data_IF_417425030417
#
_entry.id   IF_417425030417
#
_cell.length_a   1.000
_cell.length_b   1.000
_cell.length_c   1.000
_cell.angle_alpha   90.00
_cell.angle_beta   90.00
_cell.angle_gamma   90.00
#
_symmetry.space_group_name_H-M   'P 1'
#
loop_
_entity.id
_entity.type
_entity.pdbx_description
1 polymer ?
#
# COMPACT_ATOMS: atom_id res chain seq x y z
N UNK A 1 2.56 -19.36 2.05
CA UNK A 1 3.08 -19.97 0.33
C UNK A 1 2.91 -18.43 0.02
N UNK A 2 3.94 -18.57 -1.86
CA UNK A 2 3.30 -17.68 -2.70
C UNK A 2 2.24 -17.40 -3.14
N UNK A 3 1.84 -16.00 -3.68
CA UNK A 3 0.37 -15.89 -4.56
C UNK A 3 0.13 -16.79 -5.79
N UNK A 4 1.18 -16.85 -6.13
CA UNK A 4 1.20 -17.08 -8.02
C UNK A 4 1.13 -18.94 -7.69
N UNK A 5 1.60 -19.59 -6.69
CA UNK A 5 1.50 -21.00 -5.97
C UNK A 5 -0.03 -20.80 -5.90
N UNK A 6 -0.42 -20.22 -5.04
CA UNK A 6 -1.79 -20.14 -4.37
C UNK A 6 -2.73 -20.38 -5.51
N UNK A 7 -2.51 -19.60 -6.69
CA UNK A 7 -3.41 -19.80 -7.42
C UNK A 7 -3.85 -20.78 -8.23
N UNK A 8 -2.41 -20.95 -8.33
CA UNK A 8 -2.49 -22.55 -9.57
C UNK A 8 -2.84 -23.82 -8.55
N UNK A 9 -3.01 -24.17 -7.03
CA UNK A 9 -3.22 -24.95 -6.31
C UNK A 9 -4.56 -25.12 -6.01
N UNK A 10 -5.28 -23.67 -6.07
CA UNK A 10 -6.54 -23.57 -5.90
C UNK A 10 -7.55 -23.69 -7.32
N UNK A 11 -6.69 -23.30 -8.50
CA UNK A 11 -7.44 -23.75 -9.93
C UNK A 11 -7.70 -25.02 -9.94
N UNK A 12 -6.70 -26.02 -9.84
CA UNK A 12 -6.65 -27.10 -9.84
C UNK A 12 -7.01 -28.06 -8.98
N UNK A 13 -7.94 -27.41 -8.09
CA UNK A 13 -8.63 -28.19 -6.99
C UNK A 13 -7.79 -28.92 -5.69
N UNK A 14 -6.45 -28.16 -5.83
CA UNK A 14 -5.60 -29.20 -4.70
C UNK A 14 -5.66 -28.40 -3.28
N UNK A 15 -6.17 -26.48 -3.15
CA UNK A 15 -6.63 -26.31 -2.27
C UNK A 15 -7.88 -25.70 -2.54
N UNK A 16 -8.77 -25.05 -1.50
CA UNK A 16 -10.09 -24.38 -1.50
C UNK A 16 -9.95 -23.05 -1.37
N UNK A 17 -10.63 -22.13 -1.99
CA UNK A 17 -10.11 -20.86 -2.24
C UNK A 17 -10.62 -20.35 -0.45
N UNK A 18 -11.69 -21.25 0.11
CA UNK A 18 -12.16 -20.86 1.91
C UNK A 18 -10.97 -21.28 2.21
N UNK A 19 -10.41 -22.45 2.30
CA UNK A 19 -9.51 -23.21 3.41
C UNK A 19 -7.71 -22.17 3.29
N UNK A 20 -7.63 -21.21 2.22
CA UNK A 20 -6.61 -20.48 2.26
C UNK A 20 -7.07 -19.33 2.80
N UNK A 21 -8.26 -18.64 2.78
CA UNK A 21 -9.14 -17.07 3.17
C UNK A 21 -8.90 -17.92 4.61
N UNK A 22 -9.40 -19.29 5.32
CA UNK A 22 -9.74 -19.44 6.71
C UNK A 22 -8.17 -19.49 7.03
N UNK A 23 -7.42 -20.16 6.81
CA UNK A 23 -5.79 -20.04 7.18
C UNK A 23 -5.52 -18.72 7.06
N UNK A 24 -5.59 -17.60 6.62
CA UNK A 24 -5.22 -16.38 6.84
C UNK A 24 -5.91 -15.24 7.75
N UNK A 25 -7.08 -15.75 7.97
CA UNK A 25 -7.96 -14.64 8.69
C UNK A 25 -7.40 -15.16 10.24
N UNK A 26 -7.31 -16.79 10.75
CA UNK A 26 -6.72 -17.28 12.09
C UNK A 26 -5.76 -17.00 12.51
N UNK A 27 -4.45 -17.09 11.34
CA UNK A 27 -3.11 -16.31 11.32
C UNK A 27 -3.38 -14.91 12.16
N UNK A 28 -4.15 -13.85 11.79
CA UNK A 28 -4.27 -13.04 11.54
C UNK A 28 -5.09 -12.44 13.05
N UNK A 29 -6.03 -12.87 13.27
CA UNK A 29 -6.41 -13.84 15.05
C UNK A 29 -5.53 -13.55 15.86
N UNK A 30 -4.35 -14.60 15.82
CA UNK A 30 -3.34 -15.10 16.44
C UNK A 30 -2.19 -14.52 16.73
N UNK A 31 -1.80 -13.49 15.67
CA UNK A 31 -0.82 -12.72 15.52
C UNK A 31 -0.83 -11.01 15.45
N UNK A 32 -1.90 -10.79 14.51
CA UNK A 32 -1.42 -9.12 14.51
C UNK A 32 -2.02 -8.36 16.02
N UNK A 33 -2.24 -8.84 17.22
CA UNK A 33 -2.63 -8.02 18.04
C UNK A 33 -1.61 -7.08 18.49
N UNK A 34 -0.26 -7.97 18.59
CA UNK A 34 0.94 -6.95 19.18
C UNK A 34 1.73 -6.22 17.91
N UNK A 35 1.39 -6.76 16.30
CA UNK A 35 1.80 -6.64 15.19
C UNK A 35 0.78 -5.00 14.79
N UNK A 36 -0.44 -4.70 15.37
CA UNK A 36 -1.39 -3.63 14.77
C UNK A 36 -1.14 -3.45 13.56
N UNK A 37 -1.20 -3.75 12.72
CA UNK A 37 -0.78 -4.09 11.12
C UNK A 37 -1.82 -3.90 10.28
N UNK A 38 -3.36 -4.50 11.23
CA UNK A 38 -4.54 -4.24 10.45
C UNK A 38 -5.49 -3.41 11.14
N UNK A 39 -6.16 -1.94 10.83
CA UNK A 39 -7.42 -1.05 11.23
C UNK A 39 -8.48 -2.17 11.08
N UNK A 40 -8.80 -2.94 10.14
CA UNK A 40 -9.83 -3.45 10.06
C UNK A 40 -9.85 -4.68 9.55
N UNK A 41 -10.28 -6.20 9.76
CA UNK A 41 -10.38 -7.20 9.19
C UNK A 41 -12.17 -7.51 8.45
N UNK A 42 -12.12 -7.92 7.52
CA UNK A 42 -13.18 -8.21 7.01
C UNK A 42 -13.55 -9.58 6.94
N UNK A 43 -13.48 -10.53 8.07
CA UNK A 43 -13.84 -11.77 8.04
C UNK A 43 -14.85 -12.52 7.16
N UNK A 44 -16.44 -11.73 7.14
CA UNK A 44 -17.50 -12.40 6.46
C UNK A 44 -17.21 -12.25 5.39
N UNK A 45 -17.09 -11.31 4.67
CA UNK A 45 -17.60 -10.78 3.33
C UNK A 45 -16.06 -11.89 2.78
N UNK A 46 -14.65 -12.07 3.26
CA UNK A 46 -13.62 -12.54 3.09
C UNK A 46 -14.13 -14.04 2.09
N UNK A 47 -14.58 -14.56 3.51
CA UNK A 47 -15.16 -15.90 3.20
C UNK A 47 -16.17 -16.29 2.51
N UNK A 48 -17.05 -15.35 2.48
CA UNK A 48 -18.59 -15.67 1.26
C UNK A 48 -17.91 -15.65 -0.21
N UNK A 49 -16.67 -14.49 -0.17
CA UNK A 49 -16.04 -14.55 -1.49
C UNK A 49 -15.30 -15.94 -1.85
N UNK A 50 -14.42 -16.62 -0.94
CA UNK A 50 -13.95 -17.19 -1.30
C UNK A 50 -14.51 -18.52 -1.84
N UNK A 51 -15.25 -18.48 -0.58
CA UNK A 51 -16.81 -19.54 -1.06
C UNK A 51 -17.37 -20.12 -2.31
N UNK A 52 -17.59 -18.43 -2.98
CA UNK A 52 -18.32 -18.31 -3.97
C UNK A 52 -17.59 -18.31 -5.72
N UNK A 53 -15.89 -18.06 -5.51
CA UNK A 53 -15.11 -18.22 -6.09
C UNK A 53 -14.73 -19.82 -6.47
N UNK A 54 -14.92 -20.72 -5.14
CA UNK A 54 -14.91 -22.98 -5.38
C UNK A 54 -15.84 -22.75 -5.64
N UNK A 55 -17.19 -22.22 -5.53
CA UNK A 55 -18.50 -23.05 -6.11
C UNK A 55 -18.37 -22.80 -7.52
N UNK A 56 -17.66 -21.45 -7.90
CA UNK A 56 -17.56 -21.47 -9.66
C UNK A 56 -16.33 -22.17 -10.09
N UNK A 57 -15.28 -22.81 -9.32
CA UNK A 57 -14.29 -24.18 -9.63
C UNK A 57 -14.48 -24.90 -10.08
N UNK A 58 -15.79 -25.47 -8.65
CA UNK A 58 -16.48 -26.61 -9.06
C UNK A 58 -17.22 -26.73 -10.26
N UNK A 59 -18.54 -25.67 -10.62
CA UNK A 59 -19.57 -25.15 -11.66
C UNK A 59 -18.09 -25.78 -12.87
N UNK A 60 -16.73 -25.44 -13.30
CA UNK A 60 -16.17 -25.13 -14.15
C UNK A 60 -16.15 -24.17 -14.89
N UNK A 61 -16.59 -23.01 -14.25
CA UNK A 61 -16.98 -21.50 -14.27
C UNK A 61 -15.37 -21.33 -14.79
N UNK A 62 -14.84 -20.19 -15.37
CA UNK A 62 -14.00 -19.39 -15.84
C UNK A 62 -13.53 -18.14 -14.39
N UNK A 63 -12.33 -18.37 -14.02
CA UNK A 63 -11.65 -17.68 -12.64
C UNK A 63 -10.41 -16.75 -12.80
N UNK A 64 -10.46 -15.15 -12.48
CA UNK A 64 -9.44 -14.23 -12.71
C UNK A 64 -8.08 -15.13 -12.15
N UNK A 65 -7.09 -13.91 -12.55
CA UNK A 65 -5.85 -13.91 -12.50
C UNK A 65 -5.14 -14.70 -11.09
N UNK A 66 -6.63 -13.79 -9.89
CA UNK A 66 -5.68 -13.92 -8.14
C UNK A 66 -6.61 -14.41 -7.78
N UNK A 67 -7.92 -15.44 -8.52
CA UNK A 67 -9.02 -16.68 -7.87
C UNK A 67 -8.22 -16.78 -6.19
N UNK A 68 -9.23 -16.24 -5.75
CA UNK A 68 -8.88 -16.71 -4.19
C UNK A 68 -7.47 -16.19 -3.46
N UNK A 69 -7.01 -15.86 -3.90
CA UNK A 69 -5.77 -14.71 -2.91
C UNK A 69 -5.98 -13.82 -2.10
N UNK A 70 -5.54 -14.23 -0.84
CA UNK A 70 -5.55 -13.52 0.28
C UNK A 70 -4.65 -11.79 0.17
N UNK A 71 -5.45 -10.79 0.07
CA UNK A 71 -4.90 -9.41 -0.19
C UNK A 71 -5.40 -8.42 0.93
N UNK A 72 -4.35 -7.66 1.58
CA UNK A 72 -4.62 -6.65 2.50
C UNK A 72 -4.26 -5.56 1.64
N UNK A 73 -4.98 -4.48 1.84
CA UNK A 73 -5.64 -3.10 1.16
C UNK A 73 -5.23 -1.77 2.07
N UNK A 74 -3.91 -0.87 2.00
CA UNK A 74 -3.70 0.14 2.63
C UNK A 74 -5.15 1.14 2.67
N UNK A 75 -5.18 1.65 4.51
CA UNK A 75 -6.79 1.73 4.72
C UNK A 75 -6.76 3.00 3.78
N UNK A 76 -5.88 4.01 3.22
CA UNK A 76 -6.46 5.31 2.18
C UNK A 76 -6.40 4.77 0.57
N UNK A 77 -6.92 3.47 0.88
CA UNK A 77 -7.36 3.18 -0.63
C UNK A 77 -8.87 2.76 -0.35
N UNK A 78 -10.19 3.32 -1.03
CA UNK A 78 -11.30 3.47 -0.54
C UNK A 78 -11.75 2.47 -1.24
N UNK A 79 -12.04 1.43 -0.53
CA UNK A 79 -12.95 0.18 -0.42
C UNK A 79 -14.97 -0.06 -0.22
N UNK A 80 -15.38 0.03 -1.02
CA UNK A 80 -16.84 -0.51 -0.71
C UNK A 80 -17.53 -1.48 -0.30
N UNK A 81 -18.24 -0.88 0.76
CA UNK A 81 -18.25 -1.84 1.89
C UNK A 81 -17.43 -2.19 3.26
N UNK A 82 -15.82 -1.44 3.44
CA UNK A 82 -15.61 -1.38 4.20
C UNK A 82 -14.98 0.24 4.64
N UNK A 83 -14.85 0.10 6.08
CA UNK A 83 -14.55 1.66 6.66
C UNK A 83 -12.97 2.34 5.60
N UNK A 84 -12.52 3.52 5.71
CA UNK A 84 -11.75 3.64 5.06
C UNK A 84 -11.26 5.12 5.97
N UNK A 85 -9.89 4.72 6.77
CA UNK A 85 -10.16 6.07 7.79
C UNK A 85 -8.59 6.88 7.45
N UNK A 86 -7.53 6.38 6.41
CA UNK A 86 -6.46 6.59 5.91
C UNK A 86 -5.41 6.64 7.58
N UNK A 87 -5.70 5.62 8.56
CA UNK A 87 -5.26 6.36 9.53
C UNK A 87 -5.60 7.29 11.04
N UNK A 88 -6.85 8.02 10.24
CA UNK A 88 -7.29 9.19 10.61
C UNK A 88 -8.18 9.10 11.63
N UNK A 89 -8.84 9.66 12.76
CA UNK A 89 -10.05 9.85 13.39
C UNK A 89 -11.10 10.53 12.64
N UNK A 90 -10.71 11.45 11.85
CA UNK A 90 -11.24 12.28 11.24
C UNK A 90 -12.24 11.48 10.39
N UNK A 91 -11.63 10.62 9.74
CA UNK A 91 -12.16 9.82 8.49
C UNK A 91 -12.76 8.31 9.87
N UNK A 92 -13.06 8.07 10.34
CA UNK A 92 -13.51 6.94 11.98
C UNK A 92 -15.27 7.24 11.29
N UNK A 93 -15.55 5.72 10.84
CA UNK A 93 -16.91 5.78 10.62
C UNK A 93 -16.77 5.66 9.01
N UNK A 94 -15.94 6.41 8.28
CA UNK A 94 -16.43 6.54 6.55
C UNK A 94 -16.23 5.28 5.82
N UNK A 95 -17.79 5.09 5.53
CA UNK A 95 -17.65 4.13 4.25
C UNK A 95 -17.65 4.50 3.06
N UNK A 96 -17.04 4.65 2.22
CA UNK A 96 -17.19 4.97 0.97
C UNK A 96 -17.81 4.22 0.30
N UNK A 97 -19.05 5.05 -0.79
CA UNK A 97 -19.81 4.86 -1.77
C UNK A 97 -19.46 3.85 -3.32
N UNK A 98 -18.22 3.92 -3.33
CA UNK A 98 -17.25 3.05 -4.50
C UNK A 98 -15.90 2.68 -3.70
N UNK A 99 -15.66 1.87 -5.19
CA UNK A 99 -14.02 1.40 -4.78
C UNK A 99 -13.64 1.93 -6.07
N UNK A 100 -11.94 2.22 -5.61
CA UNK A 100 -11.05 2.77 -5.91
C UNK A 100 -10.47 1.55 -7.41
N UNK A 101 -10.44 2.10 -8.43
CA UNK A 101 -9.76 1.54 -9.32
C UNK A 101 -9.07 0.15 -9.26
N UNK A 102 -8.17 0.43 -8.04
CA UNK A 102 -7.16 -0.79 -8.18
C UNK A 102 -7.98 -1.76 -7.26
N UNK A 103 -9.08 -1.73 -6.34
CA UNK A 103 -9.75 -2.32 -5.86
C UNK A 103 -10.93 -3.43 -6.75
N UNK A 104 -11.31 -2.30 -7.83
CA UNK A 104 -12.25 -2.72 -8.68
C UNK A 104 -11.60 -3.85 -9.63
N UNK A 105 -10.17 -3.76 -9.90
CA UNK A 105 -9.56 -4.45 -10.33
C UNK A 105 -9.56 -6.21 -10.15
N UNK A 106 -8.73 -5.53 -8.42
CA UNK A 106 -8.36 -6.68 -7.49
C UNK A 106 -9.96 -7.71 -7.50
N UNK A 107 -11.21 -7.48 -7.52
CA UNK A 107 -12.52 -8.13 -7.29
C UNK A 107 -12.73 -9.22 -8.84
N UNK A 108 -12.59 -7.98 -10.09
CA UNK A 108 -12.77 -8.06 -10.97
C UNK A 108 -12.11 -9.64 -11.38
N UNK A 109 -10.33 -9.85 -10.84
CA UNK A 109 -9.19 -10.60 -10.69
C UNK A 109 -9.51 -11.86 -9.92
N UNK A 110 -11.00 -12.41 -9.27
CA UNK A 110 -10.98 -12.95 -8.60
C UNK A 110 -10.15 -12.98 -6.92
N UNK A 111 -9.96 -11.96 -6.85
CA UNK A 111 -8.30 -11.13 -5.02
C UNK A 111 -9.60 -11.26 -4.41
N UNK A 112 -9.59 -11.94 -3.04
CA UNK A 112 -10.08 -11.69 -1.80
C UNK A 112 -9.50 -10.57 -1.25
N UNK A 113 -10.36 -9.88 -0.56
CA UNK A 113 -9.80 -8.71 0.37
C UNK A 113 -9.85 -9.37 1.74
N UNK A 114 -9.10 -9.11 2.45
CA UNK A 114 -8.84 -9.68 3.96
C UNK A 114 -9.15 -8.46 5.04
N UNK A 115 -8.92 -7.10 4.37
CA UNK A 115 -8.84 -6.07 5.70
C UNK A 115 -8.13 -4.88 5.07
N UNK A 116 -8.30 -3.60 6.15
CA UNK A 116 -7.30 -2.69 5.64
C UNK A 116 -6.79 -2.36 6.68
N UNK A 117 -5.12 -2.31 6.19
CA UNK A 117 -3.66 -2.13 6.78
C UNK A 117 -3.56 -0.80 7.56
N UNK A 118 -3.40 -0.78 8.80
CA UNK A 118 -2.85 0.38 9.42
C UNK A 118 -1.64 1.19 8.70
N UNK A 119 -1.93 2.55 8.45
CA UNK A 119 -0.85 3.55 7.91
C UNK A 119 -0.15 4.79 8.86
N UNK A 120 0.48 4.98 8.13
CA UNK A 120 0.52 6.54 8.92
C UNK A 120 -0.03 7.59 8.75
N UNK A 121 -1.16 8.41 9.63
CA UNK A 121 -2.09 9.37 8.94
C UNK A 121 -2.00 9.91 7.77
N UNK A 122 -2.96 10.16 7.13
CA UNK A 122 -3.63 10.39 5.24
C UNK A 122 -2.03 10.32 4.62
N UNK A 123 -1.04 8.79 5.20
CA UNK A 123 0.11 8.78 4.21
C UNK A 123 1.45 9.47 4.91
N UNK A 124 1.12 10.27 5.85
CA UNK A 124 2.41 11.63 6.01
C UNK A 124 3.29 10.96 7.15
N UNK A 125 4.32 10.22 6.87
CA UNK A 125 5.20 10.20 7.79
C UNK A 125 5.92 8.55 7.54
N UNK A 126 7.58 8.36 8.36
CA UNK A 126 7.63 7.32 7.63
C UNK A 126 8.48 6.11 9.24
N UNK A 127 7.23 5.97 9.74
CA UNK A 127 7.57 5.00 10.67
C UNK A 127 6.33 4.19 11.24
N UNK A 128 4.87 4.74 10.80
CA UNK A 128 3.35 4.12 11.28
C UNK A 128 3.25 4.59 12.71
N UNK A 129 3.78 5.60 13.38
CA UNK A 129 3.38 5.59 14.59
C UNK A 129 2.50 6.91 14.70
N UNK A 130 2.40 7.56 14.29
CA UNK A 130 1.04 8.31 14.37
C UNK A 130 -0.21 8.28 13.84
N UNK A 131 -0.28 7.09 13.07
CA UNK A 131 -1.55 6.35 12.96
C UNK A 131 -2.61 6.87 14.34
N UNK A 132 -3.17 7.32 14.26
CA UNK A 132 -4.51 7.58 15.05
C UNK A 132 -5.16 6.82 15.76
N UNK A 133 -4.94 5.12 15.21
CA UNK A 133 -5.42 3.57 15.88
C UNK A 133 -4.40 3.11 16.72
N UNK A 134 -3.30 3.41 16.75
CA UNK A 134 -2.20 3.03 17.26
C UNK A 134 -1.08 2.80 16.65
N UNK A 135 0.17 2.80 17.30
CA UNK A 135 1.47 2.42 16.51
C UNK A 135 1.15 0.90 15.80
N UNK A 136 1.69 0.60 14.61
CA UNK A 136 1.80 -0.94 13.80
C UNK A 136 3.55 -0.53 14.35
N UNK A 137 3.79 -2.47 14.29
CA UNK A 137 5.35 -2.87 14.51
C UNK A 137 6.25 -3.94 13.93
N UNK A 138 7.10 -3.25 14.05
CA UNK A 138 7.84 -4.16 13.05
C UNK A 138 7.62 -5.73 13.11
N UNK A 139 7.20 -6.90 12.55
CA UNK A 139 6.72 -8.48 12.65
C UNK A 139 8.13 -9.07 12.84
N UNK A 140 9.48 -8.24 13.09
CA UNK A 140 11.03 -8.59 12.85
C UNK A 140 11.64 -8.26 13.92
N UNK A 141 11.07 -7.50 14.83
CA UNK A 141 11.60 -6.84 15.51
C UNK A 141 10.59 -6.32 16.49
N UNK A 142 9.75 -6.30 17.36
CA UNK A 142 8.35 -5.55 18.06
C UNK A 142 8.74 -4.43 18.81
N UNK A 143 10.20 -4.04 18.69
CA UNK A 143 10.48 -3.27 19.52
C UNK A 143 11.20 -2.03 18.12
N UNK A 144 11.05 -2.48 16.71
CA UNK A 144 11.43 -1.49 15.76
C UNK A 144 10.12 -1.05 15.28
N UNK A 145 10.20 -0.17 14.22
CA UNK A 145 8.91 0.49 13.13
C UNK A 145 9.28 -0.57 12.00
N UNK A 146 8.00 -0.47 11.59
CA UNK A 146 7.92 -1.12 10.31
C UNK A 146 8.17 -0.41 9.06
N UNK A 147 8.18 0.84 9.25
CA UNK A 147 8.87 1.97 8.27
C UNK A 147 6.93 2.76 8.07
N UNK A 148 7.29 3.58 7.04
CA UNK A 148 5.85 4.44 7.22
C UNK A 148 6.17 4.54 5.08
N UNK A 149 4.72 5.50 4.67
CA UNK A 149 3.17 4.88 5.53
C UNK A 149 2.59 3.91 5.51
N UNK A 150 3.37 3.60 4.32
CA UNK A 150 2.28 1.32 3.97
C UNK A 150 3.38 0.83 5.20
N UNK A 151 3.36 1.02 6.29
CA UNK A 151 3.68 0.21 7.74
C UNK A 151 3.34 -1.10 7.84
N UNK A 152 1.73 -0.75 7.91
CA UNK A 152 0.47 -2.17 8.02
C UNK A 152 1.10 -3.41 6.97
N UNK A 153 0.73 -2.53 6.01
CA UNK A 153 1.14 -2.93 4.87
C UNK A 153 2.48 -4.23 4.30
N UNK A 154 3.24 -3.30 4.79
CA UNK A 154 4.97 -4.23 4.97
C UNK A 154 4.53 -5.51 6.05
N UNK A 155 4.28 -4.94 7.55
CA UNK A 155 4.03 -5.43 8.51
C UNK A 155 2.99 -7.07 8.27
N UNK A 156 2.03 -6.72 7.38
CA UNK A 156 1.23 -8.19 7.79
C UNK A 156 1.87 -9.13 6.15
N UNK A 157 2.45 -8.24 5.35
CA UNK A 157 3.35 -9.48 4.66
C UNK A 157 4.28 -10.04 5.25
N UNK A 158 5.00 -9.50 6.00
CA UNK A 158 6.31 -10.17 7.11
C UNK A 158 5.88 -10.91 7.56
N UNK A 159 4.58 -11.17 8.69
CA UNK A 159 4.19 -11.44 9.61
C UNK A 159 3.50 -12.73 8.88
N UNK A 160 3.55 -12.75 7.60
CA UNK A 160 2.66 -14.05 6.71
C UNK A 160 1.15 -13.92 6.56
N UNK A 161 0.62 -12.66 6.98
CA UNK A 161 -1.42 -12.44 6.99
C UNK A 161 -1.86 -11.94 5.93
N UNK A 162 -1.12 -12.06 5.15
CA UNK A 162 -1.57 -11.56 3.60
C UNK A 162 -0.53 -12.38 2.53
N UNK A 163 -1.24 -12.91 1.10
CA UNK A 163 -0.28 -12.77 -0.10
C UNK A 163 0.12 -11.97 -0.29
N UNK A 164 -0.67 -10.64 -0.55
CA UNK A 164 -0.60 -9.82 -1.04
C UNK A 164 -0.71 -8.64 -0.31
N UNK A 165 0.21 -7.76 -0.51
CA UNK A 165 -0.64 -6.10 -0.31
C UNK A 165 -0.97 -4.88 -1.56
N UNK A 166 -1.48 -3.53 -1.02
CA UNK A 166 -1.72 -2.38 -1.86
C UNK A 166 -0.86 -2.36 -0.50
N UNK A 167 0.18 -0.54 -1.23
CA UNK A 167 0.53 0.50 -0.65
C UNK A 167 0.66 1.40 -1.28
N UNK A 168 0.63 2.31 -1.14
CA UNK A 168 0.62 3.75 -2.08
C UNK A 168 1.94 4.90 -1.13
N UNK A 169 3.12 4.90 -2.15
CA UNK A 169 3.84 5.65 -2.19
C UNK A 169 4.12 6.84 -2.38
N UNK A 170 4.06 7.69 -1.61
CA UNK A 170 4.36 9.44 -1.95
C UNK A 170 5.77 9.78 -2.03
N UNK A 171 6.66 9.26 -1.29
CA UNK A 171 8.34 10.12 -0.70
C UNK A 171 8.87 8.36 -0.67
N UNK A 172 8.72 7.46 -0.88
CA UNK A 172 9.31 6.03 -0.06
C UNK A 172 7.99 5.10 0.54
N UNK A 173 6.85 5.69 0.44
CA UNK A 173 5.96 5.15 1.55
C UNK A 173 5.65 3.44 1.33
N UNK A 174 6.50 3.06 -0.05
CA UNK A 174 5.83 1.35 -0.33
C UNK A 174 7.24 0.81 -0.14
N UNK A 175 8.46 1.58 -1.15
CA UNK A 175 10.04 0.60 -0.81
C UNK A 175 10.28 1.05 0.36
N UNK A 176 10.55 2.61 1.40
CA UNK A 176 11.08 2.13 2.53
C UNK A 176 10.41 1.07 4.00
N UNK A 177 9.19 0.81 3.96
CA UNK A 177 8.76 -0.16 4.71
C UNK A 177 8.76 -1.86 4.28
N UNK A 178 8.92 -1.78 3.00
CA UNK A 178 8.97 -2.74 2.23
C UNK A 178 10.69 -3.33 2.81
N UNK A 179 12.01 -2.08 2.75
CA UNK A 179 12.87 -2.98 3.03
C UNK A 179 13.24 -2.76 4.78
N UNK A 180 12.22 -2.19 5.31
CA UNK A 180 12.58 -2.45 6.62
C UNK A 180 11.72 -3.40 7.29
N UNK A 181 10.57 -4.22 6.85
CA UNK A 181 10.18 -5.70 7.14
C UNK A 181 10.69 -6.35 5.95
N UNK A 182 11.57 -6.40 5.70
CA UNK A 182 12.49 -7.85 4.09
C UNK A 182 11.25 -8.28 3.45
N UNK A 183 10.32 -7.37 2.50
CA UNK A 183 9.37 -7.49 1.84
C UNK A 183 9.99 -7.15 0.63
N UNK A 184 8.95 -6.96 -1.11
CA UNK A 184 9.31 -6.82 -1.93
C UNK A 184 8.01 -5.21 -1.98
N UNK A 185 8.74 -4.49 -2.33
CA UNK A 185 7.56 -2.80 -2.99
C UNK A 185 8.11 -2.55 -3.89
N UNK A 186 7.01 -2.16 -4.94
CA UNK A 186 7.36 -1.24 -5.75
C UNK A 186 6.49 -0.39 -6.18
N UNK A 187 7.31 0.84 -6.29
CA UNK A 187 6.56 2.13 -6.91
C UNK A 187 6.51 2.15 -8.38
N UNK A 188 5.35 1.85 -9.24
CA UNK A 188 5.56 2.30 -10.51
C UNK A 188 5.76 3.25 -10.97
N UNK A 189 5.93 3.74 -12.16
CA UNK A 189 6.10 4.19 -13.50
C UNK A 189 4.42 5.44 -12.83
N UNK A 190 4.76 6.71 -12.78
CA UNK A 190 3.45 7.99 -12.11
C UNK A 190 2.55 7.79 -13.07
N UNK A 191 1.43 7.35 -12.85
CA UNK A 191 0.36 7.04 -14.30
C UNK A 191 -0.03 5.61 -14.49
N UNK A 192 1.18 4.62 -14.07
CA UNK A 192 0.59 3.44 -14.42
C UNK A 192 -0.26 2.84 -14.08
N UNK A 193 -0.49 3.21 -12.73
CA UNK A 193 -1.47 2.51 -11.66
C UNK A 193 -2.38 3.92 -11.53
N UNK A 194 -3.95 3.74 -11.61
CA UNK A 194 -4.87 4.83 -11.20
C UNK A 194 -4.56 5.02 -9.73
N UNK A 195 -5.04 6.48 -10.08
CA UNK A 195 -5.51 6.85 -8.29
C UNK A 195 -7.10 7.12 -8.38
N UNK A 196 -7.39 6.98 -9.23
CA UNK A 196 -9.17 6.91 -8.79
C UNK A 196 -9.63 6.12 -7.53
N UNK A 197 -10.06 6.86 -6.23
CA UNK A 197 -10.14 6.42 -5.48
C UNK A 197 -9.11 6.05 -4.37
N UNK A 198 -8.07 7.23 -4.34
CA UNK A 198 -6.87 6.83 -3.81
C UNK A 198 -7.54 7.76 -2.86
N UNK A 199 -7.37 8.34 -1.32
CA UNK A 199 -6.96 9.17 -0.85
C UNK A 199 -6.05 10.05 -0.99
N UNK A 200 -6.05 11.20 -1.78
CA UNK A 200 -4.62 12.00 -2.13
C UNK A 200 -4.13 12.53 -0.82
N UNK A 201 -2.34 12.45 -0.94
CA UNK A 201 -1.72 13.37 0.00
C UNK A 201 -0.93 14.68 -0.96
N UNK A 202 -0.29 13.88 -1.92
CA UNK A 202 0.26 14.84 -2.64
C UNK A 202 -0.23 14.03 -4.29
N UNK A 203 -1.07 14.72 -4.91
CA UNK A 203 -1.62 13.98 -6.09
C UNK A 203 -0.07 13.77 -7.44
N UNK A 204 0.89 15.28 -7.33
CA UNK A 204 1.79 14.82 -8.68
C UNK A 204 2.68 13.92 -8.01
N UNK A 205 3.11 13.39 -6.77
CA UNK A 205 3.48 12.10 -6.01
C UNK A 205 3.09 10.76 -6.29
N UNK A 206 1.87 10.95 -5.24
CA UNK A 206 1.38 9.62 -5.20
C UNK A 206 0.77 8.68 -5.85
N UNK A 207 1.23 7.45 -6.00
CA UNK A 207 1.01 6.21 -6.97
C UNK A 207 0.74 5.23 -6.07
N UNK A 208 -0.33 4.25 -6.19
CA UNK A 208 -0.56 2.95 -5.48
C UNK A 208 1.01 1.92 -6.47
N UNK A 209 0.90 0.98 -5.40
CA UNK A 209 1.99 -0.14 -5.49
C UNK A 209 1.50 -1.36 -5.10
N UNK A 210 2.22 -2.54 -5.25
CA UNK A 210 2.12 -3.96 -5.33
C UNK A 210 3.17 -4.13 -3.76
N UNK A 211 2.57 -4.64 -3.22
CA UNK A 211 3.83 -5.17 -2.08
C UNK A 211 3.82 -6.63 -1.70
N UNK A 212 4.78 -7.32 -1.73
CA UNK A 212 4.53 -8.90 -1.88
C UNK A 212 5.97 -9.66 -1.00
N UNK A 213 5.85 -10.68 -1.00
CA UNK A 213 7.25 -11.61 -0.42
C UNK A 213 7.79 -11.94 -1.33
N UNK A 214 8.10 -11.94 -2.31
CA UNK A 214 8.99 -11.88 -4.14
C UNK A 214 8.48 -11.53 -4.77
N UNK A 215 9.39 -11.67 -5.73
CA UNK A 215 9.58 -10.84 -7.10
C UNK A 215 8.43 -11.25 -7.88
N UNK A 216 8.29 -12.26 -8.09
CA UNK A 216 7.09 -12.50 -9.42
C UNK A 216 6.04 -12.34 -8.96
N UNK A 217 5.20 -12.75 -7.64
CA UNK A 217 4.19 -12.16 -6.60
C UNK A 217 4.04 -10.31 -7.39
N UNK A 218 5.06 -10.00 -7.22
CA UNK A 218 5.22 -8.68 -7.73
C UNK A 218 4.51 -7.85 -9.02
N UNK A 219 5.27 -8.61 -9.60
CA UNK A 219 4.82 -8.36 -10.96
C UNK A 219 3.56 -9.14 -11.52
N UNK A 220 3.23 -9.96 -11.13
CA UNK A 220 1.79 -10.82 -11.20
C UNK A 220 0.93 -9.31 -10.47
N UNK A 221 1.06 -8.92 -9.40
CA UNK A 221 -0.10 -8.35 -8.89
C UNK A 221 0.29 -6.52 -9.70
N UNK A 222 1.31 -6.23 -10.28
CA UNK A 222 1.44 -5.05 -11.22
C UNK A 222 0.07 -5.40 -12.32
N UNK A 223 0.34 -6.47 -12.85
CA UNK A 223 -0.04 -6.76 -13.98
C UNK A 223 -2.09 -6.98 -13.85
N UNK A 224 -2.55 -6.75 -12.69
CA UNK A 224 -3.74 -6.64 -12.31
C UNK A 224 -3.93 -5.41 -12.14
N UNK A 225 -3.04 -4.50 -11.30
CA UNK A 225 -3.16 -2.90 -11.03
C UNK A 225 -3.08 -2.15 -11.87
N UNK A 226 -2.36 -2.64 -12.89
CA UNK A 226 -1.66 -1.36 -13.61
C UNK A 226 -2.77 -1.71 -15.18
N UNK A 227 -2.82 -0.35 -15.96
CA UNK A 227 -3.48 0.15 -16.93
C UNK A 227 -4.50 1.45 -16.99
N UNK A 228 -4.36 1.72 -18.13
CA UNK A 228 -5.12 3.23 -18.34
C UNK A 228 -6.79 3.59 -17.58
N UNK A 229 -7.17 4.04 -16.98
CA UNK A 229 -8.31 4.42 -16.37
C UNK A 229 -9.04 5.68 -16.75
N UNK A 230 -10.23 5.75 -17.63
CA UNK A 230 -10.74 6.90 -17.98
C UNK A 230 -11.33 8.35 -16.82
N UNK A 231 -11.70 7.17 -15.64
CA UNK A 231 -11.56 8.05 -14.41
C UNK A 231 -10.68 9.37 -14.02
N UNK A 232 -9.87 8.68 -14.24
CA UNK A 232 -7.78 9.11 -13.61
C UNK A 232 -7.58 9.86 -14.93
N UNK A 233 -7.71 11.07 -14.82
CA UNK A 233 -7.01 12.19 -16.02
C UNK A 233 -5.19 12.06 -15.95
N UNK A 234 -4.67 11.51 -15.26
CA UNK A 234 -3.03 11.45 -15.31
C UNK A 234 -3.08 10.07 -15.34
N UNK A 235 -3.76 8.97 -15.38
CA UNK A 235 -3.38 7.65 -15.82
C UNK A 235 -3.04 7.75 -17.29
N UNK A 236 -1.82 7.09 -17.52
CA UNK A 236 -1.09 7.07 -19.15
C UNK A 236 -1.61 6.33 -19.97
N UNK A 237 -2.28 6.57 -21.32
CA UNK A 237 -2.84 5.57 -21.82
C UNK A 237 -1.45 4.85 -22.65
N UNK A 238 -1.15 3.80 -22.23
CA UNK A 238 0.12 3.33 -22.52
C UNK A 238 -0.68 1.60 -21.84
N UNK A 239 -0.20 0.13 -23.07
CA UNK A 239 -0.31 -0.68 -22.94
C UNK A 239 0.49 -1.43 -21.32
N UNK A 240 0.13 -1.97 -20.92
CA UNK A 240 0.42 -3.13 -19.94
C UNK A 240 1.50 -4.12 -20.76
N UNK A 241 2.64 -4.18 -20.31
CA UNK A 241 3.48 -5.21 -20.43
C UNK A 241 3.30 -5.85 -19.62
N UNK A 242 3.74 -7.58 -20.33
CA UNK A 242 3.67 -8.78 -19.85
C UNK A 242 4.95 -8.64 -18.76
N UNK A 243 4.56 -8.51 -17.91
CA UNK A 243 6.13 -7.73 -16.60
C UNK A 243 5.96 -9.64 -16.23
N UNK A 244 5.42 -10.84 -16.10
CA UNK A 244 5.33 -11.97 -15.51
C UNK A 244 6.49 -12.57 -16.68
N UNK A 245 6.11 -12.66 -17.71
CA UNK A 245 6.87 -13.23 -18.83
C UNK A 245 9.14 -13.30 -18.85
N UNK A 246 8.92 -11.69 -18.33
CA UNK A 246 10.34 -11.68 -18.67
C UNK A 246 11.01 -11.44 -17.25
N UNK A 247 10.47 -12.24 -16.16
CA UNK A 247 10.91 -12.68 -14.83
C UNK A 247 12.38 -13.46 -15.18
N UNK A 248 12.90 -14.14 -16.14
CA UNK A 248 13.28 -15.39 -15.97
C UNK A 248 14.05 -14.78 -17.39
N UNK A 249 14.56 -13.53 -17.61
CA UNK A 249 15.54 -13.05 -18.87
C UNK A 249 16.88 -12.95 -18.31
N UNK A 250 17.42 -13.03 -16.86
CA UNK A 250 18.42 -12.72 -16.17
C UNK A 250 18.50 -11.12 -16.30
N UNK A 251 19.78 -10.76 -16.19
CA UNK A 251 21.08 -9.46 -15.76
C UNK A 251 21.82 -9.28 -16.60
N UNK A 252 21.90 -10.34 -17.26
CA UNK A 252 23.08 -10.35 -18.25
C UNK A 252 23.56 -9.06 -19.64
N UNK A 253 24.51 -8.34 -19.44
CA UNK A 253 24.64 -7.18 -20.30
C UNK A 253 23.57 -6.50 -19.91
N UNK A 254 23.02 -5.71 -18.81
CA UNK A 254 22.14 -4.91 -18.37
C UNK A 254 23.20 -3.79 -17.55
N UNK A 255 23.10 -2.49 -18.14
CA UNK A 255 23.38 -1.48 -17.05
C UNK A 255 22.98 -1.08 -16.12
N UNK A 256 23.60 -0.98 -15.01
CA UNK A 256 23.74 -0.71 -13.63
C UNK A 256 23.99 0.64 -13.38
N UNK A 257 23.46 2.08 -13.12
CA UNK A 257 23.85 3.30 -13.09
C UNK A 257 23.79 3.03 -11.38
N UNK A 258 25.32 3.56 -10.92
CA UNK A 258 25.77 4.04 -9.32
C UNK A 258 25.94 5.45 -8.68
N UNK A 259 24.92 5.96 -8.61
CA UNK A 259 25.04 7.21 -8.15
C UNK A 259 25.65 7.55 -6.96
N UNK A 260 26.86 7.63 -6.94
CA UNK A 260 27.84 8.34 -5.76
C UNK A 260 27.37 9.19 -5.00
N UNK A 261 26.06 9.95 -4.96
CA UNK A 261 25.46 10.38 -3.77
C UNK A 261 24.77 9.33 -2.97
N UNK A 262 24.58 8.29 -3.43
CA UNK A 262 23.82 7.32 -2.65
C UNK A 262 24.55 6.95 -1.97
N UNK A 263 25.98 7.08 -1.41
CA UNK A 263 27.16 6.35 -0.63
C UNK A 263 27.84 7.51 0.13
N UNK A 264 26.97 8.14 0.53
CA UNK A 264 27.92 9.36 1.01
C UNK A 264 27.70 8.93 2.98
N UNK A 265 27.93 9.86 3.68
CA UNK A 265 28.51 10.19 4.92
C UNK A 265 27.43 9.73 5.96
N UNK A 266 26.02 9.77 5.75
CA UNK A 266 24.39 9.59 6.36
C UNK A 266 24.36 8.42 6.26
N UNK A 267 25.26 7.07 5.29
CA UNK A 267 24.41 6.26 5.38
C UNK A 267 25.25 4.81 6.35
N UNK A 268 24.40 3.90 7.05
CA UNK A 268 24.58 3.29 7.93
C UNK A 268 25.62 2.39 7.28
N UNK A 269 27.37 1.96 7.70
CA UNK A 269 28.34 1.00 6.80
C UNK A 269 27.53 -0.35 6.84
N UNK A 270 26.43 -0.96 7.77
CA UNK A 270 26.35 -2.03 7.32
C UNK A 270 25.32 -2.27 6.33
N UNK A 271 24.62 -0.92 5.85
CA UNK A 271 23.62 -1.05 4.44
C UNK A 271 24.36 -0.72 3.77
N UNK A 272 25.44 0.36 3.53
CA UNK A 272 26.12 0.29 2.59
C UNK A 272 26.43 -0.79 2.21
N UNK A 273 27.58 -1.71 3.05
CA UNK A 273 28.02 -3.00 2.60
C UNK A 273 27.20 -3.76 2.22
N UNK A 274 25.77 -4.16 2.26
CA UNK A 274 24.52 -4.75 1.94
C UNK A 274 24.41 -4.77 0.67
N UNK A 275 24.55 -3.23 0.80
CA UNK A 275 24.31 -2.64 -1.00
C UNK A 275 25.42 -3.28 -2.23
N UNK A 276 26.76 -3.03 -1.32
CA UNK A 276 27.65 -3.20 -2.39
C UNK A 276 28.08 -4.72 -3.09
N UNK A 277 27.55 -5.80 -1.74
CA UNK A 277 27.59 -6.92 -1.71
C UNK A 277 26.77 -7.37 -2.82
N UNK A 278 25.17 -6.76 -2.89
CA UNK A 278 24.29 -7.11 -3.87
C UNK A 278 24.73 -6.36 -5.54
N UNK A 279 25.44 -5.28 -5.53
CA UNK A 279 26.00 -5.09 -6.84
C UNK A 279 27.06 -5.78 -7.22
N UNK A 280 28.13 -6.23 -7.14
CA UNK A 280 28.79 -7.50 -6.57
C UNK A 280 28.31 -8.76 -7.72
N UNK A 281 27.14 -8.98 -6.78
CA UNK A 281 26.23 -10.17 -7.22
C UNK A 281 25.56 -10.25 -8.41
N UNK A 282 25.03 -8.87 -9.09
CA UNK A 282 25.05 -8.30 -10.18
C UNK A 282 26.06 -8.36 -11.40
N UNK A 283 27.06 -8.03 -10.67
CA UNK A 283 28.40 -8.02 -11.79
C UNK A 283 28.50 -9.17 -12.11
N UNK A 284 28.61 -10.07 -11.20
CA UNK A 284 28.81 -11.68 -11.11
C UNK A 284 27.50 -12.43 -12.19
N UNK A 285 26.40 -11.96 -12.14
CA UNK A 285 25.43 -12.24 -13.59
C UNK A 285 25.71 -11.60 -14.94
N UNK A 286 26.50 -10.48 -14.86
CA UNK A 286 27.06 -10.68 -15.72
C UNK A 286 26.14 -9.14 -16.62
N UNK A 287 25.91 -8.10 -15.32
CA UNK A 287 25.56 -6.94 -15.40
C UNK A 287 26.52 -5.89 -15.66
N UNK A 288 26.56 -4.77 -16.08
CA UNK A 288 27.82 -4.06 -15.76
C UNK A 288 27.05 -2.88 -14.92
N UNK A 289 28.19 -2.33 -14.17
CA UNK A 289 27.74 -1.26 -13.11
C UNK A 289 29.03 -0.05 -14.05
N UNK A 290 27.86 1.35 -13.81
CA UNK A 290 28.66 2.54 -13.88
C UNK A 290 28.36 3.68 -13.00
N UNK A 291 29.23 4.26 -12.63
CA UNK A 291 29.21 5.63 -12.07
C UNK A 291 28.68 6.85 -12.94
N UNK A 292 27.05 7.10 -11.68
CA UNK A 292 26.42 8.31 -12.38
C UNK A 292 26.56 9.36 -11.70
N UNK A 293 26.74 10.92 -11.71
CA UNK A 293 26.20 11.53 -11.00
C UNK A 293 25.31 12.28 -10.97
N UNK A 294 24.33 12.24 -10.14
CA UNK A 294 23.26 12.80 -9.68
C UNK A 294 23.35 13.97 -8.64
N UNK A 295 24.19 15.35 -9.58
CA UNK A 295 24.71 16.20 -8.56
C UNK A 295 23.29 17.28 -7.60
N UNK A 296 22.13 16.70 -8.10
CA UNK A 296 20.65 17.77 -7.47
C UNK A 296 20.01 16.70 -6.02
N UNK A 297 20.73 15.57 -5.90
CA UNK A 297 19.81 14.41 -5.23
C UNK A 297 19.87 15.50 -3.43
N UNK A 298 21.06 16.25 -3.18
CA UNK A 298 21.15 16.23 -1.54
C UNK A 298 20.25 17.85 -1.81
N UNK A 299 18.93 18.25 -2.41
CA UNK A 299 17.85 19.04 -2.78
C UNK A 299 16.66 18.46 -2.75
N UNK A 300 16.52 16.99 -3.09
CA UNK A 300 15.61 16.43 -3.16
C UNK A 300 14.57 16.12 -2.26
N UNK A 301 15.00 16.37 -0.56
CA UNK A 301 14.13 15.64 0.48
C UNK A 301 13.59 17.11 0.58
N UNK A 302 14.59 18.42 0.63
CA UNK A 302 13.88 19.97 0.79
C UNK A 302 12.80 20.10 -0.16
N UNK A 303 13.28 19.88 -1.58
CA UNK A 303 11.82 19.92 -2.59
C UNK A 303 10.88 19.08 -2.65
N UNK A 304 10.71 17.76 -2.09
CA UNK A 304 9.87 17.11 -1.59
C UNK A 304 8.86 17.81 -0.33
N UNK A 305 9.41 18.07 0.83
CA UNK A 305 8.78 18.67 1.58
C UNK A 305 7.52 20.16 1.33
N UNK A 306 8.16 20.81 0.48
CA UNK A 306 8.09 22.36 0.25
C UNK A 306 6.44 21.66 -1.27
N UNK A 307 6.57 20.73 -2.07
CA UNK A 307 5.76 20.52 -2.61
C UNK A 307 4.79 19.77 -2.14
N UNK A 308 4.80 18.26 -1.15
CA UNK A 308 3.80 17.85 -0.87
C UNK A 308 3.07 18.09 0.09
N UNK A 309 3.70 19.13 1.09
CA UNK A 309 3.01 20.20 1.68
C UNK A 309 2.10 21.28 1.18
N UNK A 310 2.55 21.40 0.15
CA UNK A 310 1.33 22.88 -0.54
C UNK A 310 0.38 21.64 -0.95
N UNK A 311 0.73 20.88 -1.84
CA UNK A 311 -0.25 19.87 -2.31
C UNK A 311 -1.31 19.19 -1.20
N UNK A 312 -1.08 18.79 -0.25
CA UNK A 312 -1.87 18.27 1.13
C UNK A 312 -2.76 19.66 1.38
N UNK A 313 -1.95 20.08 1.82
CA UNK A 313 -3.10 21.60 2.55
C UNK A 313 -4.53 22.05 1.34
N UNK A 314 -4.28 22.04 0.19
CA UNK A 314 -5.53 22.19 -0.77
C UNK A 314 -5.98 20.45 -0.80
N UNK A 315 -5.58 19.51 -0.75
CA UNK A 315 -6.11 18.26 -1.00
C UNK A 315 -6.84 18.14 0.26
N UNK A 316 -6.29 17.88 1.43
CA UNK A 316 -7.31 17.61 2.57
C UNK A 316 -8.36 18.94 3.35
N UNK A 317 -8.27 20.48 2.25
CA UNK A 317 -9.10 21.13 2.76
C UNK A 317 -10.83 20.71 2.50
N UNK A 318 -10.82 19.40 1.91
CA UNK A 318 -12.67 18.79 1.81
C UNK A 318 -12.69 18.10 3.21
N UNK A 319 -12.06 18.17 4.31
CA UNK A 319 -12.52 17.35 5.61
C UNK A 319 -12.63 18.16 6.21
N UNK A 320 -14.03 18.68 7.13
CA UNK A 320 -14.94 20.14 7.19
C UNK A 320 -15.98 19.43 8.14
N UNK A 321 -16.07 18.43 8.16
CA UNK A 321 -16.80 17.93 8.91
C UNK A 321 -18.94 17.90 8.35
N UNK A 322 -18.65 18.35 6.82
CA UNK A 322 -19.85 19.00 6.44
C UNK A 322 -20.54 17.79 5.82
N UNK A 323 -19.91 16.86 4.73
CA UNK A 323 -20.00 16.15 3.78
C UNK A 323 -20.07 14.66 4.29
N UNK A 324 -18.76 14.53 5.01
CA UNK A 324 -18.82 13.24 5.83
C UNK A 324 -17.74 12.94 6.67
N UNK A 325 -17.36 12.47 7.21
CA UNK A 325 -16.30 12.03 8.15
C UNK A 325 -16.60 12.43 9.80
N UNK A 326 -16.07 12.84 10.46
CA UNK A 326 -16.13 13.51 11.98
C UNK A 326 -16.38 14.55 12.04
N UNK A 327 -17.76 15.48 12.99
CA UNK A 327 -17.81 16.41 12.66
C UNK A 327 -17.83 16.88 14.46
N UNK A 328 -17.33 18.20 14.78
CA UNK A 328 -17.41 18.27 16.19
C UNK A 328 -18.77 18.45 16.68
N UNK A 329 -19.10 18.78 17.63
CA UNK A 329 -20.46 18.60 18.16
C UNK A 329 -20.43 20.20 18.75
N UNK A 330 -21.74 20.78 18.35
CA UNK A 330 -22.23 21.98 19.09
C UNK A 330 -22.12 22.43 20.74
N UNK A 331 -21.95 21.07 21.28
CA UNK A 331 -21.70 21.43 23.03
C UNK A 331 -20.91 22.60 23.56
N UNK A 332 -19.39 22.59 22.71
CA UNK A 332 -18.35 23.50 22.78
C UNK A 332 -18.17 24.53 21.92
N UNK A 333 -19.01 24.96 21.15
CA UNK A 333 -19.24 26.73 20.76
C UNK A 333 -19.35 27.68 22.01
N UNK A 334 -18.27 28.15 21.95
CA UNK A 334 -17.38 29.53 22.92
C UNK A 334 -17.82 30.65 22.20
N UNK A 335 -18.36 30.64 21.10
CA UNK A 335 -19.16 31.84 20.05
C UNK A 335 -19.89 31.85 19.13
N UNK A 336 -21.34 32.35 19.51
CA UNK A 336 -22.78 32.17 18.59
C UNK A 336 -22.58 32.94 16.89
N UNK A 337 -21.62 33.41 17.32
CA UNK A 337 -21.09 34.32 15.99
C UNK A 337 -20.08 33.60 14.95
N UNK A 338 -20.13 33.18 13.79
CA UNK A 338 -19.76 32.32 12.94
C UNK A 338 -19.48 30.93 13.65
N UNK A 339 -20.48 30.17 13.76
CA UNK A 339 -20.85 29.35 13.68
C UNK A 339 -20.60 28.09 12.56
N UNK A 340 -20.21 28.29 11.46
CA UNK A 340 -19.62 27.50 10.51
C UNK A 340 -18.03 27.33 10.74
N UNK A 341 -17.87 29.07 10.41
CA UNK A 341 -16.12 28.49 10.47
C UNK A 341 -15.57 28.28 12.02
N UNK A 342 -16.65 28.25 12.99
CA UNK A 342 -15.72 27.56 14.18
C UNK A 342 -15.66 26.07 14.59
N UNK A 343 -17.21 25.35 13.79
CA UNK A 343 -17.45 24.12 13.27
C UNK A 343 -15.84 23.62 12.17
N UNK A 344 -15.46 23.97 11.50
CA UNK A 344 -14.66 23.81 10.43
C UNK A 344 -13.48 24.01 11.50
N UNK A 345 -13.03 24.88 12.60
CA UNK A 345 -11.88 24.61 13.20
C UNK A 345 -11.62 23.62 14.25
N UNK A 346 -13.11 23.43 15.00
CA UNK A 346 -12.97 22.50 16.04
C UNK A 346 -12.66 21.02 15.21
N UNK A 347 -13.78 20.62 14.31
CA UNK A 347 -13.89 19.68 13.96
C UNK A 347 -12.28 19.71 13.21
N UNK A 348 -11.55 20.34 12.60
CA UNK A 348 -10.15 19.80 12.25
C UNK A 348 -9.22 19.73 13.38
N UNK A 349 -9.24 20.38 14.27
CA UNK A 349 -8.47 20.24 15.65
C UNK A 349 -8.60 18.87 16.32
N UNK A 350 -10.07 18.86 16.21
CA UNK A 350 -9.74 17.22 16.83
C UNK A 350 -9.85 16.11 16.62
N UNK A 351 -10.13 16.60 15.08
CA UNK A 351 -10.04 15.05 13.97
C UNK A 351 -8.80 14.52 13.37
N UNK A 352 -7.86 15.74 12.83
CA UNK A 352 -6.62 15.48 12.45
C UNK A 352 -5.60 15.35 13.98
N UNK A 353 -4.30 14.62 13.19
CA UNK A 353 -3.24 14.37 14.21
C UNK A 353 -2.69 15.79 14.84
N UNK A 354 -1.32 15.33 14.97
CA UNK A 354 -0.46 16.84 15.57
C UNK A 354 0.08 17.21 14.02
N UNK A 355 0.37 16.41 13.14
CA UNK A 355 1.15 16.42 11.67
C UNK A 355 0.34 17.37 10.65
#
# INVERSE_FOLDING_TARGET
>A
MPAHELVSRIRLGALSAESVVRATLDRIAAHDGPINGYLTVDTDNALETAIAIDLRIAAGAPVGPLAGVPVAVKDAICTQGLQTTCGSRILEGFIPPYDATVVARLRAADAVIVGKTNMDQFGMGSSNENSGFGVCRNPLDLACVPGGSSGGSAAVLAACEAALALGEDTGGSIRQPAAFCGVVGLKPTYGRVSRYGVIAYASSFDQVGPMTRNVEDCALLLSVLAGHDPRDSTSAAVPVPDYVSRLRDGVSGLRIGVPEEYFADGLDPEVERCVREALKTFEQLGARLSPVPLPHTEYAVAAYYILVTAEASSNLARYDGVKYGYRASSSVMKQPENELETMYIDTRSEGFGLE
#
